data_IF_863440796180
#
_entry.id   IF_863440796180
#
_cell.length_a   1.000
_cell.length_b   1.000
_cell.length_c   1.000
_cell.angle_alpha   90.00
_cell.angle_beta   90.00
_cell.angle_gamma   90.00
#
_symmetry.space_group_name_H-M   'P 1'
#
loop_
_entity.id
_entity.type
_entity.pdbx_description
1 polymer ?
#
# COMPACT_ATOMS: atom_id res chain seq x y z
N UNK A 1 -39.67 -44.81 2.36
CA UNK A 1 -38.16 -45.45 1.76
C UNK A 1 -38.70 -45.17 0.48
N UNK A 2 -38.57 -43.86 -0.87
CA UNK A 2 -37.02 -43.45 -0.81
C UNK A 2 -37.48 -42.10 -1.02
N UNK A 3 -36.50 -40.64 -0.59
CA UNK A 3 -36.51 -39.18 -1.04
C UNK A 3 -35.75 -39.49 -2.92
N UNK A 4 -36.86 -39.11 -3.45
CA UNK A 4 -35.43 -38.50 -4.73
C UNK A 4 -35.32 -37.19 -4.52
N UNK A 5 -33.96 -37.10 -5.62
CA UNK A 5 -33.68 -35.54 -6.23
C UNK A 5 -32.80 -34.49 -6.05
N UNK A 6 -31.79 -34.87 -5.74
CA UNK A 6 -30.93 -34.14 -5.99
C UNK A 6 -30.42 -32.17 -5.44
N UNK A 7 -29.68 -32.14 -4.88
CA UNK A 7 -29.32 -31.11 -4.53
C UNK A 7 -28.44 -30.13 -5.66
N UNK A 8 -29.44 -29.28 -6.19
CA UNK A 8 -29.00 -28.19 -7.09
C UNK A 8 -27.40 -27.58 -6.65
N UNK A 9 -26.31 -27.27 -6.79
CA UNK A 9 -25.59 -26.39 -6.41
C UNK A 9 -26.01 -24.75 -7.83
N UNK A 10 -26.58 -23.92 -6.90
CA UNK A 10 -26.81 -23.09 -7.42
C UNK A 10 -25.58 -22.11 -6.90
N UNK A 11 -24.65 -22.52 -7.86
CA UNK A 11 -23.63 -21.41 -7.75
C UNK A 11 -24.02 -20.77 -9.23
N UNK A 12 -24.33 -19.43 -8.20
CA UNK A 12 -24.54 -18.47 -9.14
C UNK A 12 -23.14 -17.51 -9.08
N UNK A 13 -22.58 -17.72 -10.37
CA UNK A 13 -21.19 -17.27 -10.42
C UNK A 13 -21.17 -16.04 -9.91
N UNK A 14 -21.48 -14.99 -9.18
CA UNK A 14 -21.36 -14.03 -9.41
C UNK A 14 -19.87 -12.96 -9.89
N UNK A 15 -20.54 -12.96 -11.27
CA UNK A 15 -19.49 -12.41 -11.78
C UNK A 15 -19.20 -11.07 -11.20
N UNK A 16 -17.69 -10.90 -11.73
CA UNK A 16 -16.91 -9.24 -11.23
C UNK A 16 -18.41 -8.24 -11.27
N UNK A 17 -18.15 -7.79 -9.58
CA UNK A 17 -19.61 -6.87 -9.28
C UNK A 17 -19.16 -5.50 -10.23
N UNK A 18 -20.10 -4.89 -11.19
CA UNK A 18 -19.26 -3.57 -11.75
C UNK A 18 -19.34 -2.59 -10.56
N UNK A 19 -18.17 -2.56 -10.61
CA UNK A 19 -17.28 -1.50 -9.62
C UNK A 19 -18.28 -0.03 -9.93
N UNK A 20 -18.80 0.78 -8.85
CA UNK A 20 -19.77 1.98 -9.33
C UNK A 20 -18.98 2.77 -9.44
N UNK A 21 -18.59 3.73 -11.08
CA UNK A 21 -17.70 5.23 -10.58
C UNK A 21 -17.78 5.67 -9.88
N UNK A 22 -16.06 6.14 -9.77
CA UNK A 22 -16.23 7.09 -8.52
C UNK A 22 -16.58 8.10 -7.69
N UNK A 23 -17.32 8.24 -7.71
CA UNK A 23 -18.30 9.21 -7.02
C UNK A 23 -17.55 10.71 -7.38
N UNK A 24 -17.77 11.16 -8.64
CA UNK A 24 -17.77 12.64 -9.04
C UNK A 24 -18.32 13.76 -7.99
N UNK A 25 -17.91 14.30 -7.19
CA UNK A 25 -18.02 15.04 -6.54
C UNK A 25 -18.24 14.74 -5.04
N UNK A 26 -17.06 14.62 -4.34
CA UNK A 26 -17.14 14.78 -2.30
C UNK A 26 -18.51 16.40 -2.47
N UNK A 27 -19.24 16.37 -1.34
CA UNK A 27 -19.59 17.83 -1.23
C UNK A 27 -18.59 18.85 -0.19
N UNK A 28 -17.06 18.52 -0.38
CA UNK A 28 -16.66 19.27 0.27
C UNK A 28 -16.63 20.62 -0.48
N UNK A 29 -15.94 21.46 0.76
CA UNK A 29 -15.68 22.28 0.17
C UNK A 29 -14.19 22.84 0.65
N UNK A 30 -13.07 22.99 0.50
CA UNK A 30 -12.34 23.30 -1.25
C UNK A 30 -13.29 21.71 -2.04
N UNK A 31 -13.30 21.13 -3.20
CA UNK A 31 -13.08 20.37 -3.80
C UNK A 31 -11.91 19.39 -3.53
N UNK A 32 -12.22 17.72 -3.10
CA UNK A 32 -11.61 16.88 -2.85
C UNK A 32 -10.22 16.64 -4.43
N UNK A 33 -9.25 16.58 -3.94
CA UNK A 33 -8.13 16.12 -5.10
C UNK A 33 -8.75 15.14 -5.65
N UNK A 34 -8.66 14.92 -6.93
CA UNK A 34 -8.99 13.58 -7.66
C UNK A 34 -8.17 12.12 -7.67
N UNK A 35 -8.64 10.85 -7.31
CA UNK A 35 -7.69 9.85 -6.97
C UNK A 35 -6.86 9.60 -7.95
N UNK A 36 -6.26 10.24 -9.46
CA UNK A 36 -5.07 10.16 -9.87
C UNK A 36 -4.29 11.10 -10.01
N UNK A 37 -4.84 12.25 -9.19
CA UNK A 37 -3.55 13.56 -8.83
C UNK A 37 -2.59 12.85 -7.66
N UNK A 38 -1.59 13.64 -7.61
CA UNK A 38 -0.15 13.46 -6.98
C UNK A 38 -0.73 13.77 -5.60
N UNK A 39 -1.69 14.49 -5.11
CA UNK A 39 -2.21 14.97 -3.75
C UNK A 39 -3.62 14.20 -2.96
N UNK A 40 -3.57 13.05 -3.84
CA UNK A 40 -5.06 12.05 -3.46
C UNK A 40 -5.09 11.70 -2.10
N UNK A 41 -4.12 11.95 -1.49
CA UNK A 41 -4.31 11.38 0.16
C UNK A 41 -4.34 12.35 0.93
N UNK A 42 -4.77 14.09 0.50
CA UNK A 42 -5.39 15.05 0.81
C UNK A 42 -6.90 15.00 0.96
N UNK A 43 -7.95 13.81 -0.11
CA UNK A 43 -8.74 13.74 0.03
C UNK A 43 -9.75 13.38 1.81
N UNK A 44 -10.92 14.13 2.09
CA UNK A 44 -11.20 13.82 3.58
C UNK A 44 -11.53 12.51 3.71
N UNK A 45 -11.55 12.09 5.00
CA UNK A 45 -11.76 10.67 5.44
C UNK A 45 -13.28 10.45 4.69
N UNK A 46 -13.88 9.28 4.39
CA UNK A 46 -15.48 8.88 4.62
C UNK A 46 -15.26 7.87 5.58
N UNK A 47 -14.61 7.29 6.00
CA UNK A 47 -14.53 5.93 6.84
C UNK A 47 -13.36 5.84 7.15
N UNK A 48 -12.78 4.92 8.39
CA UNK A 48 -12.15 4.86 8.90
C UNK A 48 -12.06 3.28 9.74
N UNK A 49 -10.96 2.29 9.64
CA UNK A 49 -11.11 0.87 9.81
C UNK A 49 -10.22 0.93 10.65
N UNK A 50 -9.61 1.28 12.24
CA UNK A 50 -9.07 1.24 13.04
C UNK A 50 -7.92 -0.01 13.42
N UNK A 51 -8.92 -0.91 13.75
CA UNK A 51 -8.92 -2.60 13.55
C UNK A 51 -7.88 -3.10 12.57
N UNK A 52 -8.21 -2.69 11.71
CA UNK A 52 -7.26 -3.11 10.20
C UNK A 52 -6.26 -2.32 9.55
N UNK A 53 -5.83 -0.93 10.19
CA UNK A 53 -5.21 0.01 9.64
C UNK A 53 -5.28 0.76 8.48
N UNK A 54 -6.48 1.24 7.96
CA UNK A 54 -6.62 1.61 6.88
C UNK A 54 -8.13 3.10 6.87
N UNK A 55 -7.72 4.12 6.06
CA UNK A 55 -9.12 4.70 5.56
C UNK A 55 -9.72 4.55 4.39
N UNK A 56 -10.79 4.68 4.50
CA UNK A 56 -11.39 4.88 2.49
C UNK A 56 -11.31 6.66 3.26
N UNK A 57 -11.03 7.31 1.65
CA UNK A 57 -11.25 8.42 1.44
C UNK A 57 -12.40 8.95 0.68
N UNK A 58 -12.84 9.90 0.51
CA UNK A 58 -13.89 10.33 -0.20
C UNK A 58 -13.98 9.99 -1.90
N UNK A 59 -12.92 10.82 -2.18
CA UNK A 59 -12.32 9.76 -3.38
C UNK A 59 -12.19 8.66 -3.98
N UNK A 60 -12.77 7.83 -2.98
CA UNK A 60 -12.35 6.52 -3.46
C UNK A 60 -11.10 5.56 -3.55
N UNK A 61 -9.90 6.35 -2.68
CA UNK A 61 -8.51 5.65 -2.71
C UNK A 61 -8.98 5.27 -0.65
N UNK A 62 -8.08 4.00 -0.59
CA UNK A 62 -7.58 3.36 0.51
C UNK A 62 -6.29 3.57 0.88
N UNK A 63 -6.39 4.56 1.73
CA UNK A 63 -5.12 4.73 2.73
C UNK A 63 -4.89 4.06 3.63
N UNK A 64 -3.35 3.73 3.69
CA UNK A 64 -3.29 2.85 4.54
C UNK A 64 -2.38 3.41 5.98
N UNK A 65 -2.13 3.07 7.23
CA UNK A 65 -1.40 3.54 7.92
C UNK A 65 0.26 3.95 7.52
N UNK A 66 0.79 3.33 6.68
CA UNK A 66 2.24 3.44 6.58
C UNK A 66 2.18 3.85 5.15
N UNK A 67 1.45 4.90 4.69
CA UNK A 67 1.28 5.47 3.78
C UNK A 67 0.99 4.46 2.34
N UNK A 68 0.64 3.44 2.51
CA UNK A 68 0.64 2.89 0.82
C UNK A 68 -0.84 3.30 0.81
N UNK A 69 -1.08 3.21 -0.68
CA UNK A 69 -2.55 3.62 -1.01
C UNK A 69 -2.97 2.43 -1.98
N UNK A 70 -4.28 2.40 -2.41
CA UNK A 70 -4.97 1.61 -3.14
C UNK A 70 -6.08 2.88 -4.02
N UNK A 71 -6.06 2.85 -5.23
CA UNK A 71 -6.92 3.64 -6.01
C UNK A 71 -7.80 3.27 -6.49
N UNK A 72 -9.49 3.78 -6.53
CA UNK A 72 -9.99 2.93 -6.69
C UNK A 72 -9.96 2.03 -8.50
N UNK A 73 -9.12 2.45 -9.39
CA UNK A 73 -8.95 1.15 -10.17
C UNK A 73 -8.49 -0.20 -9.66
N UNK A 74 -7.78 -0.41 -8.51
CA UNK A 74 -7.17 -1.39 -8.09
C UNK A 74 -5.96 -1.33 -8.09
N UNK A 75 -5.50 -0.17 -8.06
CA UNK A 75 -3.52 0.02 -8.12
C UNK A 75 -3.13 0.25 -7.45
N UNK A 76 -1.99 -0.68 -6.74
CA UNK A 76 -1.40 -0.38 -5.37
C UNK A 76 -0.35 0.84 -5.85
N UNK A 77 -0.34 2.15 -5.10
CA UNK A 77 1.12 2.36 -4.75
C UNK A 77 1.45 2.18 -2.97
N UNK A 78 3.03 1.77 -3.51
CA UNK A 78 4.04 1.70 -2.01
C UNK A 78 4.11 3.32 -1.19
N UNK A 79 3.79 2.45 -0.20
CA UNK A 79 4.70 3.21 0.99
C UNK A 79 5.35 4.13 1.12
N UNK A 80 5.37 5.33 1.11
CA UNK A 80 6.50 6.40 1.07
C UNK A 80 7.17 6.53 2.26
N UNK A 81 7.96 4.98 2.42
CA UNK A 81 9.10 5.43 3.40
C UNK A 81 10.66 5.92 2.71
N UNK A 82 10.72 6.58 3.69
CA UNK A 82 11.91 7.31 3.49
C UNK A 82 13.27 6.23 3.78
N UNK A 83 13.86 5.64 3.51
CA UNK A 83 14.95 4.42 3.50
C UNK A 83 15.37 5.42 4.14
N UNK A 84 16.05 5.09 5.14
CA UNK A 84 17.31 5.80 6.07
C UNK A 84 18.83 5.77 4.78
N UNK A 85 19.14 7.28 4.38
CA UNK A 85 20.22 7.41 3.50
C UNK A 85 20.82 6.77 4.20
N UNK A 86 21.80 5.77 3.20
CA UNK A 86 22.63 4.76 4.26
C UNK A 86 23.89 5.44 4.33
N UNK A 87 23.83 5.30 6.24
CA UNK A 87 25.04 5.96 6.39
C UNK A 87 26.26 5.93 5.67
N UNK A 88 27.62 7.02 5.49
CA UNK A 88 28.60 6.51 4.62
C UNK A 88 29.00 5.40 5.75
N UNK A 89 28.92 4.50 6.01
CA UNK A 89 29.76 3.82 6.92
C UNK A 89 31.31 3.71 6.52
N UNK A 90 31.93 4.49 7.60
CA UNK A 90 33.40 4.61 6.82
C UNK A 90 34.38 3.42 6.22
N UNK A 91 34.70 3.44 5.40
CA UNK A 91 35.23 2.17 5.21
C UNK A 91 36.18 1.79 6.06
N UNK A 92 36.03 0.52 6.79
CA UNK A 92 37.04 -0.10 7.99
C UNK A 92 38.91 0.42 7.07
N UNK A 93 39.18 0.83 7.86
CA UNK A 93 40.75 1.05 8.11
C UNK A 93 41.82 -0.44 7.42
N UNK A 94 42.43 -0.17 6.30
CA UNK A 94 42.99 -1.12 5.67
C UNK A 94 43.98 -2.50 7.25
N UNK A 95 44.20 -3.35 6.85
CA UNK A 95 44.90 -3.81 7.96
C UNK A 95 46.69 -3.57 7.26
N UNK A 96 46.90 -2.93 8.53
CA UNK A 96 48.74 -2.66 8.54
C UNK A 96 49.28 -4.04 8.08
N UNK A 97 49.88 -3.68 6.83
CA UNK A 97 51.15 -4.99 6.27
C UNK A 97 52.23 -4.64 7.51
N UNK A 98 51.99 -6.22 8.05
CA UNK A 98 53.33 -5.94 9.28
C UNK A 98 54.46 -6.46 8.09
N UNK A 99 55.44 -5.73 8.41
CA UNK A 99 56.53 -5.59 7.59
C UNK A 99 57.78 -6.42 8.76
N UNK A 100 57.37 -7.30 8.67
CA UNK A 100 58.44 -8.38 9.36
C UNK A 100 59.66 -8.65 8.45
N UNK A 101 60.65 -7.90 8.59
CA UNK A 101 61.99 -8.35 8.09
C UNK A 101 62.58 -9.14 9.30
N UNK A 102 63.40 -9.89 9.17
CA UNK A 102 63.80 -11.03 9.96
C UNK A 102 65.01 -10.39 10.25
N UNK A 103 65.53 -10.01 11.65
CA UNK A 103 66.70 -9.84 12.00
C UNK A 103 67.53 -11.01 12.28
N UNK A 104 68.49 -11.27 11.19
CA UNK A 104 69.28 -11.75 11.47
C UNK A 104 70.07 -11.17 12.44
N UNK A 105 70.70 -12.51 13.41
CA UNK A 105 72.04 -12.44 14.20
C UNK A 105 73.16 -13.12 13.67
#
# INVERSE_FOLDING_TARGET
MVPSDDPEPSSTYAGPRPVPPPRRGCPHSPPCPTADSADRDAARVASQHWDQGWSLLCNGVILFEDTGEILPTGRTIEPRRTLPRAACVPRPPAPRRASGAPVTV
#
